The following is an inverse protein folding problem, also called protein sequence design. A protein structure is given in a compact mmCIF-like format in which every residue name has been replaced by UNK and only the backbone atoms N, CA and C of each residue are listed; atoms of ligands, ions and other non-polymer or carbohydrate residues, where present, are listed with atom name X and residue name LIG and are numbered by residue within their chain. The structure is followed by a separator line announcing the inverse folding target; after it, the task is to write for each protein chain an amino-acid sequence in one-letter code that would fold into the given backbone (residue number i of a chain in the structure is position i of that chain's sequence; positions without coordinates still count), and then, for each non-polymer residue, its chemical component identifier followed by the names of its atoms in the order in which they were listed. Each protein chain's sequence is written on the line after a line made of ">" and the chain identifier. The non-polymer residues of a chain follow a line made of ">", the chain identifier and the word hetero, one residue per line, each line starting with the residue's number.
data_IF_500081151960
#
_entry.id   IF_500081151960
#
_cell.length_a   1.000
_cell.length_b   1.000
_cell.length_c   1.000
_cell.angle_alpha   90.00
_cell.angle_beta   90.00
_cell.angle_gamma   90.00
#
_symmetry.space_group_name_H-M   'P 1'
#
loop_
_entity.id
_entity.type
_entity.pdbx_description
1 polymer ?
#
# COMPACT_ATOMS: atom_id res chain seq x y z
N UNK A 1 16.21 22.92 -20.38
CA UNK A 1 15.16 22.47 -19.63
C UNK A 1 14.88 21.29 -19.95
N UNK A 2 15.18 20.36 -20.64
CA UNK A 2 15.00 18.69 -20.25
C UNK A 2 14.30 17.92 -19.04
N UNK A 3 14.24 18.51 -17.67
CA UNK A 3 14.29 18.03 -16.42
C UNK A 3 12.33 17.87 -16.82
N UNK A 4 12.21 19.16 -17.37
CA UNK A 4 10.33 19.35 -17.30
C UNK A 4 9.60 19.13 -18.76
N UNK A 5 9.97 17.91 -19.13
CA UNK A 5 9.52 17.21 -20.14
C UNK A 5 8.40 16.48 -20.00
N UNK A 6 7.04 16.53 -20.24
CA UNK A 6 5.88 16.02 -19.92
C UNK A 6 5.91 14.12 -20.28
N UNK A 7 7.05 13.81 -20.51
CA UNK A 7 7.05 12.70 -20.57
C UNK A 7 6.83 11.16 -19.29
N UNK A 8 6.14 11.75 -18.40
CA UNK A 8 6.00 10.67 -17.09
C UNK A 8 4.77 10.82 -16.58
N UNK A 9 3.94 11.31 -17.52
CA UNK A 9 2.49 10.61 -17.20
C UNK A 9 2.41 9.14 -16.74
N UNK A 10 2.84 8.98 -15.83
CA UNK A 10 2.42 7.64 -15.36
C UNK A 10 1.14 6.91 -15.20
N UNK A 11 0.57 6.29 -16.01
CA UNK A 11 -0.94 5.79 -16.08
C UNK A 11 -0.70 4.60 -15.20
N UNK A 12 -1.67 5.18 -14.40
CA UNK A 12 -2.80 3.54 -13.29
C UNK A 12 -4.12 3.74 -13.64
N UNK A 13 -4.78 4.14 -14.68
CA UNK A 13 -5.82 3.30 -14.79
C UNK A 13 -6.55 2.32 -14.55
N UNK A 14 -5.42 1.17 -15.44
CA UNK A 14 -5.49 -0.52 -15.08
C UNK A 14 -5.86 -0.38 -14.18
N UNK A 15 -4.14 -0.01 -12.97
CA UNK A 15 -4.56 -0.84 -11.34
C UNK A 15 -5.62 0.03 -10.82
N UNK A 16 -6.13 0.78 -10.82
CA UNK A 16 -6.84 1.74 -10.58
C UNK A 16 -8.05 1.31 -10.05
N UNK A 17 -8.55 1.06 -11.93
CA UNK A 17 -10.04 0.20 -12.10
C UNK A 17 -10.23 -0.84 -11.61
N UNK A 18 -8.38 -1.97 -11.86
CA UNK A 18 -9.23 -3.01 -10.79
C UNK A 18 -9.40 -3.34 -9.67
N UNK A 19 -8.86 -2.06 -9.05
CA UNK A 19 -9.17 -2.17 -7.23
C UNK A 19 -10.11 -1.49 -7.27
N UNK A 20 -11.04 -0.33 -7.91
CA UNK A 20 -12.37 -0.06 -7.84
C UNK A 20 -13.39 -1.30 -8.26
N UNK A 21 -13.38 -1.92 -9.09
CA UNK A 21 -14.12 -3.32 -9.39
C UNK A 21 -14.40 -4.13 -8.40
N UNK A 22 -13.15 -4.09 -7.51
CA UNK A 22 -13.48 -4.85 -6.25
C UNK A 22 -14.43 -3.90 -4.69
N UNK A 23 -14.37 -2.86 -5.40
CA UNK A 23 -15.27 -1.88 -4.28
C UNK A 23 -16.65 -2.05 -4.62
N UNK A 24 -17.10 -2.77 -6.28
CA UNK A 24 -18.20 -3.37 -6.38
C UNK A 24 -19.37 -4.24 -5.33
N UNK A 25 -17.75 -5.46 -5.04
CA UNK A 25 -18.15 -6.38 -4.20
C UNK A 25 -18.25 -5.88 -2.68
N UNK A 26 -18.31 -5.03 -2.18
CA UNK A 26 -18.81 -4.18 -1.32
C UNK A 26 -20.10 -3.83 -1.02
N UNK A 27 -20.77 -3.33 -2.08
CA UNK A 27 -22.31 -2.69 -2.39
C UNK A 27 -23.03 -4.25 -1.62
N UNK A 28 -24.05 -3.44 -0.74
CA UNK A 28 -24.96 -3.83 0.13
C UNK A 28 -24.77 -4.36 1.31
N UNK A 29 -23.69 -4.46 1.56
CA UNK A 29 -23.02 -4.82 2.91
C UNK A 29 -22.73 -3.54 3.22
N UNK A 30 -21.54 -2.41 2.69
CA UNK A 30 -20.75 -1.58 3.29
C UNK A 30 -21.54 -0.30 2.93
N UNK A 31 -21.43 0.58 3.39
CA UNK A 31 -22.05 2.22 2.71
C UNK A 31 -20.75 2.57 1.95
N UNK A 32 -21.28 3.23 0.96
CA UNK A 32 -19.99 3.70 -0.10
C UNK A 32 -19.28 4.54 0.15
N UNK A 33 -19.20 5.28 1.51
CA UNK A 33 -18.28 6.13 2.14
C UNK A 33 -17.08 5.23 3.16
N UNK A 34 -17.48 4.26 3.56
CA UNK A 34 -16.93 3.56 4.07
C UNK A 34 -16.28 2.19 2.88
N UNK A 35 -16.15 2.24 1.41
CA UNK A 35 -15.43 1.55 1.00
C UNK A 35 -13.93 1.40 0.91
N UNK A 36 -13.34 2.72 1.39
CA UNK A 36 -12.01 3.25 1.40
C UNK A 36 -11.70 2.32 2.82
N UNK A 37 -12.34 2.33 4.05
CA UNK A 37 -11.88 1.57 5.27
C UNK A 37 -10.95 0.01 4.78
N UNK A 38 -11.80 -0.76 4.08
CA UNK A 38 -11.37 -1.85 3.50
C UNK A 38 -10.31 -1.88 2.22
N UNK A 39 -10.19 -0.98 1.33
CA UNK A 39 -9.57 -1.14 0.13
C UNK A 39 -8.75 -0.60 0.05
N UNK A 40 -7.91 0.60 0.66
CA UNK A 40 -6.74 1.34 1.50
C UNK A 40 -6.13 -0.03 2.03
N UNK A 41 -6.43 -0.69 3.36
CA UNK A 41 -5.59 -1.81 4.11
C UNK A 41 -5.10 -2.59 3.01
N UNK A 42 -6.15 -3.02 2.07
CA UNK A 42 -6.26 -4.18 1.30
C UNK A 42 -4.98 -4.24 0.53
N UNK A 43 -4.69 -2.83 -0.11
CA UNK A 43 -4.27 -2.48 -1.44
C UNK A 43 -2.33 -2.25 -0.69
N UNK A 44 -2.89 -1.63 0.93
CA UNK A 44 -1.21 -2.00 1.45
C UNK A 44 -0.75 -3.35 1.88
N UNK A 45 -1.56 -4.37 2.04
CA UNK A 45 -1.31 -6.04 2.97
C UNK A 45 -0.78 -6.28 1.54
N UNK A 46 -1.53 -6.19 0.15
CA UNK A 46 -1.19 -6.97 -1.11
C UNK A 46 0.02 -6.65 -1.80
N UNK A 47 0.29 -4.94 -1.44
CA UNK A 47 1.50 -4.48 -1.70
C UNK A 47 2.68 -4.86 -1.09
N UNK A 48 2.44 -5.28 -0.09
CA UNK A 48 3.70 -6.07 1.07
C UNK A 48 3.68 -7.08 0.67
N UNK A 49 2.44 -7.96 0.49
CA UNK A 49 2.99 -9.47 0.49
C UNK A 49 3.77 -9.79 -1.16
N UNK A 50 3.32 -9.07 -2.06
CA UNK A 50 4.18 -9.10 -3.71
C UNK A 50 5.97 -8.43 -3.08
N UNK A 51 6.05 -7.57 -2.49
CA UNK A 51 7.54 -7.35 -1.97
C UNK A 51 8.22 -8.46 -1.56
N UNK A 52 7.41 -9.03 -0.73
CA UNK A 52 7.68 -10.19 -0.14
C UNK A 52 8.28 -11.68 -0.88
N UNK A 53 7.34 -11.68 -1.84
CA UNK A 53 7.03 -13.16 -2.32
C UNK A 53 8.21 -13.94 -3.14
N UNK A 54 9.02 -13.21 -3.19
CA UNK A 54 10.60 -13.87 -3.59
C UNK A 54 11.04 -14.24 -2.64
N UNK A 55 10.83 -13.59 -1.59
CA UNK A 55 11.75 -13.88 -0.65
C UNK A 55 11.13 -14.91 0.55
N UNK A 56 9.44 -15.17 1.02
CA UNK A 56 8.70 -15.92 1.37
C UNK A 56 8.93 -16.94 1.71
N UNK A 57 9.45 -18.01 1.38
CA UNK A 57 9.61 -19.42 1.13
C UNK A 57 10.94 -19.59 2.04
N UNK A 58 11.87 -18.98 1.71
CA UNK A 58 13.63 -19.33 2.28
C UNK A 58 13.45 -18.37 3.77
N UNK A 59 12.83 -17.16 3.64
CA UNK A 59 12.42 -16.24 5.06
C UNK A 59 11.57 -17.08 6.12
N UNK A 60 10.61 -17.81 6.17
CA UNK A 60 9.86 -18.58 6.71
C UNK A 60 10.79 -20.10 7.29
N UNK A 61 11.54 -20.44 6.54
CA UNK A 61 12.51 -21.47 6.75
C UNK A 61 13.76 -20.59 7.89
N UNK A 62 14.43 -19.82 6.92
CA UNK A 62 15.24 -18.78 8.48
C UNK A 62 14.59 -18.84 9.68
N UNK A 63 13.22 -18.24 9.48
CA UNK A 63 12.57 -17.55 10.78
C UNK A 63 12.68 -18.83 11.64
N UNK A 64 11.76 -20.28 11.57
CA UNK A 64 11.85 -21.59 12.07
C UNK A 64 12.82 -22.06 12.40
N UNK A 65 14.27 -21.95 12.71
CA UNK A 65 15.72 -22.25 12.95
C UNK A 65 15.95 -21.20 13.61
N UNK A 66 15.19 -19.54 13.38
CA UNK A 66 15.85 -18.43 14.36
C UNK A 66 14.95 -17.64 15.34
N UNK A 67 13.97 -18.10 15.69
CA UNK A 67 12.44 -17.18 16.09
C UNK A 67 12.89 -16.31 17.22
N UNK A 68 13.94 -16.11 17.58
CA UNK A 68 14.39 -15.25 18.64
C UNK A 68 15.44 -14.04 18.09
N UNK A 69 15.67 -13.69 16.90
CA UNK A 69 16.58 -12.87 16.66
C UNK A 69 15.90 -11.61 16.33
N UNK A 70 16.58 -10.39 16.84
CA UNK A 70 16.01 -8.97 16.55
C UNK A 70 15.81 -9.06 15.64
N UNK A 71 14.69 -8.01 14.74
CA UNK A 71 14.05 -7.70 13.50
C UNK A 71 15.08 -7.13 12.42
N UNK A 72 16.25 -6.89 13.16
CA UNK A 72 16.96 -6.46 11.99
C UNK A 72 17.99 -7.41 11.24
N UNK A 73 17.96 -8.76 11.85
CA UNK A 73 18.18 -9.80 10.71
C UNK A 73 17.03 -10.21 10.25
N UNK A 74 15.92 -10.39 10.55
CA UNK A 74 14.61 -10.98 9.21
C UNK A 74 14.68 -9.52 8.10
N UNK A 75 14.93 -8.79 8.33
CA UNK A 75 14.88 -7.06 7.75
C UNK A 75 15.99 -7.23 6.21
N UNK A 76 17.19 -8.09 7.15
CA UNK A 76 18.14 -8.43 6.17
C UNK A 76 17.30 -9.19 5.45
N UNK A 77 17.63 -10.30 5.85
CA UNK A 77 17.27 -11.60 4.77
C UNK A 77 15.74 -11.91 4.22
N UNK A 78 14.54 -10.54 4.27
CA UNK A 78 13.62 -9.89 3.18
C UNK A 78 14.48 -9.00 2.07
N UNK A 79 15.83 -7.98 2.30
CA UNK A 79 15.85 -6.94 2.02
C UNK A 79 15.17 -5.47 1.80
N UNK A 80 14.04 -6.14 2.88
CA UNK A 80 12.74 -5.00 3.01
C UNK A 80 12.64 -4.01 4.68
N UNK A 81 12.35 -3.21 5.12
CA UNK A 81 12.57 -2.96 6.40
C UNK A 81 11.49 -3.42 7.17
N UNK A 82 11.00 -4.52 6.72
CA UNK A 82 9.70 -5.21 7.17
C UNK A 82 9.93 -7.09 6.84
N UNK A 83 8.97 -7.94 7.35
CA UNK A 83 8.71 -9.04 6.87
C UNK A 83 7.50 -9.70 7.75
N UNK A 84 7.32 -10.53 7.39
CA UNK A 84 5.79 -11.64 7.76
C UNK A 84 6.41 -13.19 8.04
N UNK A 85 6.34 -13.14 8.91
CA UNK A 85 6.66 -14.70 9.90
C UNK A 85 5.34 -15.62 9.58
N UNK A 86 3.79 -15.12 8.91
CA UNK A 86 3.20 -16.28 8.54
C UNK A 86 3.44 -16.68 7.34
N UNK A 87 2.88 -18.05 7.23
CA UNK A 87 3.18 -19.29 6.75
C UNK A 87 2.21 -18.93 5.25
N UNK A 88 0.72 -17.94 5.95
CA UNK A 88 -0.31 -17.45 4.97
C UNK A 88 -0.16 -16.50 3.64
N UNK A 89 -0.30 -16.62 2.84
CA UNK A 89 -0.77 -15.45 1.74
C UNK A 89 -2.48 -15.10 1.35
N UNK A 90 -2.45 -13.83 0.90
CA UNK A 90 -4.43 -13.91 0.12
C UNK A 90 -4.54 -15.43 -0.25
N UNK A 91 -3.56 -15.33 -1.40
CA UNK A 91 -4.01 -17.16 -1.99
C UNK A 91 -4.13 -18.13 -1.11
N UNK A 92 -3.11 -18.32 -0.30
CA UNK A 92 -3.21 -19.67 0.95
C UNK A 92 -4.54 -19.64 1.79
N UNK A 93 -4.98 -18.19 2.25
CA UNK A 93 -6.23 -17.81 2.68
C UNK A 93 -7.46 -18.53 2.12
N UNK A 94 -7.37 -18.64 0.77
CA UNK A 94 -8.73 -19.02 -0.19
C UNK A 94 -9.11 -21.07 0.28
N UNK A 95 -7.65 -21.72 0.72
CA UNK A 95 -7.54 -22.75 0.83
C UNK A 95 -8.47 -23.46 2.01
N UNK A 96 -9.20 -22.35 3.18
CA UNK A 96 -9.78 -22.62 4.20
C UNK A 96 -10.93 -22.05 4.35
N UNK A 97 -12.25 -22.14 3.38
CA UNK A 97 -12.69 -20.84 3.76
C UNK A 97 -13.67 -20.59 5.26
N UNK A 98 -13.96 -21.76 5.45
CA UNK A 98 -14.67 -21.88 7.10
C UNK A 98 -13.90 -20.83 8.15
N UNK A 99 -12.22 -20.95 7.44
CA UNK A 99 -11.43 -20.19 9.08
C UNK A 99 -10.47 -19.43 8.67
N UNK A 100 -11.38 -18.39 7.39
CA UNK A 100 -10.39 -17.58 6.72
C UNK A 100 -10.48 -16.37 7.79
N UNK A 101 -11.37 -16.63 8.19
CA UNK A 101 -11.32 -15.14 9.37
C UNK A 101 -10.37 -15.11 10.43
N UNK A 102 -10.04 -16.01 10.97
CA UNK A 102 -9.15 -16.75 12.13
C UNK A 102 -7.49 -16.62 11.50
N UNK A 103 -7.71 -17.40 10.42
CA UNK A 103 -6.33 -17.28 9.49
C UNK A 103 -6.02 -16.14 8.95
N UNK A 104 -6.86 -15.07 8.22
CA UNK A 104 -6.37 -13.82 7.79
C UNK A 104 -5.58 -12.89 9.11
N UNK A 105 -6.87 -12.83 10.13
CA UNK A 105 -5.94 -12.28 11.64
C UNK A 105 -4.35 -13.05 11.47
N UNK A 106 -4.55 -14.15 12.30
CA UNK A 106 -3.02 -15.09 12.30
C UNK A 106 -1.94 -14.23 11.30
N UNK A 107 -2.13 -14.15 9.89
CA UNK A 107 -1.54 -13.99 8.34
C UNK A 107 -1.37 -11.90 8.86
N UNK A 108 -2.10 -11.33 9.32
CA UNK A 108 -2.37 -9.92 9.97
C UNK A 108 -0.89 -9.89 10.57
N UNK A 109 -1.18 -10.60 12.02
CA UNK A 109 -0.04 -10.93 13.32
C UNK A 109 1.45 -11.24 12.93
N UNK A 110 1.48 -11.88 11.82
CA UNK A 110 2.42 -12.38 11.34
C UNK A 110 3.78 -11.18 10.64
N UNK A 111 3.11 -10.01 10.61
CA UNK A 111 3.62 -8.65 9.95
C UNK A 111 4.87 -8.03 10.79
N UNK A 112 6.02 -7.76 10.52
CA UNK A 112 6.83 -6.70 11.88
C UNK A 112 6.07 -5.95 12.27
N UNK A 113 6.78 -5.62 13.42
CA UNK A 113 5.59 -4.56 14.63
C UNK A 113 4.76 -2.78 13.45
N UNK A 114 6.13 -2.36 12.90
CA UNK A 114 5.69 -0.99 11.78
C UNK A 114 4.70 -1.34 10.79
N UNK A 115 4.51 -2.55 10.63
CA UNK A 115 3.50 -2.95 9.26
C UNK A 115 2.20 -3.11 10.65
N UNK A 116 1.94 -4.19 11.52
CA UNK A 116 1.31 -3.75 12.52
C UNK A 116 0.50 -2.82 12.96
N UNK A 117 1.24 -1.85 13.26
CA UNK A 117 0.92 -0.60 13.69
C UNK A 117 0.30 0.35 12.82
N UNK A 118 0.78 0.23 11.76
CA UNK A 118 -0.17 0.95 10.12
C UNK A 118 -1.39 0.39 10.29
N UNK A 119 -1.50 -1.39 10.41
CA UNK A 119 -2.32 -2.29 9.64
C UNK A 119 -4.08 -2.00 10.87
N UNK A 120 -3.21 -1.80 12.13
CA UNK A 120 -3.88 -1.48 13.43
C UNK A 120 -4.26 -0.41 13.15
N UNK A 121 -3.54 1.05 12.74
CA UNK A 121 -4.39 2.15 12.82
C UNK A 121 -5.62 2.38 11.73
N UNK A 122 -5.41 1.47 10.62
CA UNK A 122 -6.10 1.24 9.45
C UNK A 122 -7.25 0.20 9.93
N UNK A 123 -7.30 -0.22 11.07
CA UNK A 123 -8.25 -1.40 12.00
C UNK A 123 -8.68 -2.00 10.81
N UNK A 124 -7.84 -2.82 10.10
CA UNK A 124 -8.11 -4.08 9.18
C UNK A 124 -9.38 -4.90 10.12
N UNK A 125 -8.83 -5.83 11.14
CA UNK A 125 -9.18 -6.39 11.64
C UNK A 125 -10.80 -6.30 12.05
N UNK A 126 -11.43 -4.81 12.37
CA UNK A 126 -12.71 -4.89 12.45
C UNK A 126 -13.35 -4.81 11.03
N UNK A 127 -12.43 -4.79 9.49
CA UNK A 127 -12.75 -4.50 8.39
C UNK A 127 -12.91 -6.55 8.16
N UNK A 128 -12.12 -6.92 8.40
CA UNK A 128 -12.17 -8.47 7.71
C UNK A 128 -13.38 -9.17 8.50
N UNK A 129 -13.25 -8.78 10.26
CA UNK A 129 -14.89 -9.30 10.69
C UNK A 129 -16.25 -8.81 10.10
N UNK A 130 -16.20 -7.72 9.86
CA UNK A 130 -16.99 -7.04 9.47
C UNK A 130 -17.15 -7.92 7.47
N UNK A 131 -16.35 -7.94 6.69
CA UNK A 131 -16.58 -8.59 5.54
C UNK A 131 -16.78 -10.12 5.94
N UNK A 132 -16.47 -10.99 6.75
CA UNK A 132 -16.52 -12.15 6.68
C UNK A 132 -18.35 -12.36 7.45
N UNK A 133 -18.76 -11.43 8.28
CA UNK A 133 -20.30 -11.44 8.94
C UNK A 133 -20.84 -11.24 7.38
N UNK A 134 -20.78 -10.57 6.91
CA UNK A 134 -21.94 -10.33 5.87
C UNK A 134 -21.26 -11.30 3.94
N UNK A 135 -20.72 -12.08 4.35
CA UNK A 135 -19.83 -13.23 3.01
C UNK A 135 -19.52 -12.41 1.88
N UNK A 136 -18.20 -11.53 2.33
CA UNK A 136 -17.89 -11.17 1.59
C UNK A 136 -16.40 -10.87 1.47
N UNK A 137 -15.47 -11.43 2.71
CA UNK A 137 -14.08 -12.13 3.01
C UNK A 137 -13.24 -12.45 2.08
N UNK A 138 -14.14 -13.61 1.43
CA UNK A 138 -13.68 -14.93 0.43
C UNK A 138 -13.67 -13.85 -0.79
N UNK A 139 -14.56 -13.59 -1.28
CA UNK A 139 -14.86 -13.22 -2.93
C UNK A 139 -13.39 -11.85 -2.57
N UNK A 140 -13.44 -11.17 -1.41
CA UNK A 140 -12.89 -9.39 -1.34
C UNK A 140 -10.89 -10.19 -1.52
N UNK A 141 -10.92 -10.80 -0.90
CA UNK A 141 -9.38 -11.72 -0.74
C UNK A 141 -8.86 -12.58 -2.24
N UNK A 142 -9.65 -13.25 -2.69
CA UNK A 142 -9.86 -13.85 -3.81
C UNK A 142 -9.42 -12.35 -4.79
N UNK A 143 -9.92 -11.59 -5.18
CA UNK A 143 -9.52 -10.35 -5.96
C UNK A 143 -8.35 -9.98 -5.53
N UNK A 144 -8.19 -9.13 -4.48
CA UNK A 144 -7.10 -8.87 -3.89
C UNK A 144 -5.32 -9.89 -4.23
N UNK A 145 -5.56 -11.22 -4.32
CA UNK A 145 -4.72 -12.15 -4.46
C UNK A 145 -4.56 -12.38 -6.29
N UNK A 146 -5.27 -11.78 -6.84
CA UNK A 146 -5.07 -12.05 -8.11
C UNK A 146 -4.32 -10.76 -8.89
N UNK A 147 -4.19 -9.61 -7.69
CA UNK A 147 -3.79 -7.92 -8.32
C UNK A 147 -2.01 -8.41 -7.93
N UNK A 148 -1.21 -7.73 -9.15
CA UNK A 148 0.16 -7.78 -9.52
C UNK A 148 0.60 -6.43 -8.73
N UNK A 149 1.30 -6.18 -7.60
CA UNK A 149 1.86 -4.98 -7.31
C UNK A 149 3.58 -5.81 -6.91
N UNK A 150 4.10 -6.60 -7.37
CA UNK A 150 5.61 -6.52 -7.36
C UNK A 150 6.21 -5.13 -7.56
N UNK A 151 7.13 -4.61 -6.74
CA UNK A 151 7.79 -4.12 -7.13
C UNK A 151 8.56 -3.34 -8.13
N UNK A 152 8.62 -4.94 -8.89
CA UNK A 152 9.56 -4.86 -10.66
C UNK A 152 8.54 -4.32 -10.83
N UNK A 153 7.12 -4.67 -11.06
CA UNK A 153 6.20 -4.15 -12.22
C UNK A 153 5.59 -2.88 -12.10
N UNK A 154 5.33 -2.66 -10.76
CA UNK A 154 5.40 -1.47 -10.18
C UNK A 154 5.86 -0.88 -9.25
N UNK A 155 6.06 -0.12 -9.82
CA UNK A 155 7.45 0.91 -8.60
C UNK A 155 7.05 1.88 -8.02
N UNK A 156 7.86 2.20 -6.80
CA UNK A 156 7.00 2.56 -5.65
C UNK A 156 6.84 4.35 -6.33
N UNK A 157 6.92 4.92 -7.15
CA UNK A 157 6.06 6.13 -7.68
C UNK A 157 5.18 5.80 -8.24
N UNK A 158 5.08 4.34 -9.03
CA UNK A 158 3.54 3.84 -9.56
C UNK A 158 2.89 3.61 -8.67
N UNK A 159 2.84 3.44 -7.19
CA UNK A 159 2.24 2.76 -6.27
C UNK A 159 1.76 4.05 -5.85
N UNK A 160 2.34 5.50 -5.63
CA UNK A 160 2.57 6.41 -4.88
C UNK A 160 0.82 6.93 -5.97
N UNK A 161 1.28 7.03 -7.02
CA UNK A 161 0.08 7.39 -7.81
C UNK A 161 -1.28 6.84 -7.90
N UNK A 162 -1.28 5.19 -7.80
CA UNK A 162 -1.95 4.59 -7.14
C UNK A 162 -2.83 4.91 -5.80
N UNK A 163 -2.13 4.76 -5.01
CA UNK A 163 -2.83 5.24 -3.64
C UNK A 163 -3.09 6.55 -3.82
N UNK A 164 -2.87 7.48 -4.57
CA UNK A 164 -3.41 8.79 -4.39
C UNK A 164 -4.53 8.96 -5.12
N UNK A 165 -4.89 8.50 -6.22
CA UNK A 165 -5.76 7.99 -6.95
C UNK A 165 -7.37 7.63 -6.49
N UNK A 166 -6.46 6.51 -5.72
CA UNK A 166 -7.93 5.74 -5.20
C UNK A 166 -8.40 6.25 -4.07
N UNK A 167 -7.41 7.23 -3.19
CA UNK A 167 -7.95 7.99 -1.95
C UNK A 167 -8.80 9.52 -2.72
N UNK A 168 -8.47 9.96 -3.86
CA UNK A 168 -9.23 11.17 -4.88
C UNK A 168 -10.66 10.34 -4.41
N UNK A 169 -10.24 9.51 -5.08
CA UNK A 169 -11.79 8.81 -5.76
C UNK A 169 -12.91 8.81 -4.46
N UNK A 170 -12.01 8.39 -3.40
CA UNK A 170 -12.92 7.88 -2.39
C UNK A 170 -13.04 9.42 -1.41
N UNK A 171 -12.48 10.30 -1.85
CA UNK A 171 -12.84 11.88 -0.80
C UNK A 171 -13.73 12.43 -1.85
N UNK A 172 -13.88 12.35 -2.98
CA UNK A 172 -14.93 13.65 -3.92
C UNK A 172 -15.97 13.40 -3.74
N UNK A 173 -17.08 12.57 -2.46
CA UNK A 173 -17.56 13.23 -1.56
C UNK A 173 -17.46 14.11 -0.33
N UNK A 174 -16.54 14.38 -0.13
CA UNK A 174 -16.26 14.54 1.45
C UNK A 174 -15.48 16.12 0.86
N UNK A 175 -15.61 17.13 1.68
CA UNK A 175 -15.03 18.96 1.05
C UNK A 175 -14.10 19.04 0.71
N UNK A 176 -13.46 18.71 -0.82
CA UNK A 176 -12.17 18.55 -1.38
C UNK A 176 -11.32 19.31 -0.95
N UNK A 177 -11.33 20.52 0.46
CA UNK A 177 -10.81 21.37 0.48
C UNK A 177 -9.80 21.00 1.62
N UNK A 178 -10.24 20.19 2.73
CA UNK A 178 -9.79 20.16 4.33
C UNK A 178 -9.06 18.86 3.90
N UNK A 179 -8.13 18.22 2.77
CA UNK A 179 -7.47 16.98 2.88
C UNK A 179 -6.34 16.33 1.95
N UNK A 180 -6.72 17.23 0.80
CA UNK A 180 -5.14 17.35 -0.35
C UNK A 180 -5.36 17.98 -1.03
N UNK A 181 -3.70 18.61 -0.84
CA UNK A 181 -3.54 19.03 -2.33
C UNK A 181 -2.99 18.68 -3.67
N UNK A 182 -3.91 18.85 -4.63
CA UNK A 182 -3.46 18.62 -5.56
C UNK A 182 -2.07 18.47 -6.15
N UNK A 183 -2.11 17.19 -7.31
CA UNK A 183 -0.73 17.03 -7.02
C UNK A 183 -0.02 17.97 -8.24
N UNK A 184 -0.69 18.81 -9.47
CA UNK A 184 -0.46 20.12 -9.96
C UNK A 184 -0.06 20.83 -9.05
N UNK A 185 -0.55 21.72 -8.31
CA UNK A 185 -0.38 22.66 -7.38
C UNK A 185 0.55 22.24 -6.96
N UNK A 186 1.05 21.34 -5.93
CA UNK A 186 2.51 20.50 -5.62
C UNK A 186 3.49 20.59 -6.24
N UNK A 187 3.33 20.04 -7.94
CA UNK A 187 4.45 20.53 -9.07
C UNK A 187 4.79 22.28 -9.12
N UNK A 188 3.50 23.11 -9.69
CA UNK A 188 3.47 24.18 -9.59
C UNK A 188 4.20 24.77 -8.68
N UNK A 189 4.30 24.89 -7.14
CA UNK A 189 4.92 25.26 -5.89
C UNK A 189 6.13 24.77 -6.01
N UNK A 190 6.60 23.57 -6.38
CA UNK A 190 8.48 22.85 -6.72
C UNK A 190 8.69 23.74 -7.45
N UNK A 191 8.06 23.75 -8.61
CA UNK A 191 8.80 24.29 -10.14
C UNK A 191 9.13 25.91 -9.73
N UNK A 192 8.22 26.49 -9.01
CA UNK A 192 8.37 27.94 -8.75
C UNK A 192 9.39 27.94 -7.90
N UNK A 193 9.31 27.50 -6.70
CA UNK A 193 10.40 27.61 -5.31
C UNK A 193 12.02 27.44 -6.26
N UNK A 194 11.72 26.43 -7.16
CA UNK A 194 13.16 25.76 -7.89
C UNK A 194 13.85 26.96 -9.33
N UNK A 195 12.74 27.43 -9.70
CA UNK A 195 12.74 28.31 -10.86
C UNK A 195 14.34 29.26 -11.14
N UNK A 196 14.66 29.93 -9.88
CA UNK A 196 15.45 30.81 -9.85
C UNK A 196 16.65 30.69 -8.97
N UNK A 197 18.12 30.08 -9.46
CA UNK A 197 19.32 29.98 -8.36
C UNK A 197 19.37 28.73 -8.02
N UNK A 198 18.88 27.57 -8.83
CA UNK A 198 18.50 26.45 -8.46
C UNK A 198 19.49 25.26 -8.83
N UNK A 199 19.98 25.86 -9.94
CA UNK A 199 20.87 24.78 -11.39
C UNK A 199 22.03 23.88 -10.29
N UNK A 200 22.43 24.30 -9.66
CA UNK A 200 23.84 23.55 -8.92
C UNK A 200 22.71 22.75 -7.75
N UNK A 201 21.69 22.63 -7.02
CA UNK A 201 20.22 21.92 -6.66
C UNK A 201 19.74 20.72 -7.88
N UNK A 202 19.72 21.22 -8.87
CA UNK A 202 18.68 20.26 -9.81
C UNK A 202 19.81 19.10 -10.26
N UNK A 203 21.24 19.93 -10.80
CA UNK A 203 22.29 19.30 -11.26
C UNK A 203 23.42 19.19 -10.27
N UNK A 204 23.61 19.26 -9.04
CA UNK A 204 24.43 18.38 -8.29
C UNK A 204 24.21 17.40 -7.93
N UNK A 205 25.32 16.20 -7.81
CA UNK A 205 25.65 15.54 -7.10
C UNK A 205 25.42 15.18 -5.37
N UNK A 206 24.97 14.49 -5.21
CA UNK A 206 25.12 13.99 -3.56
C UNK A 206 24.65 15.81 -2.80
N UNK A 207 24.60 16.53 -3.21
CA UNK A 207 23.82 17.71 -2.86
C UNK A 207 22.96 17.45 -1.91
N UNK A 208 23.07 18.09 0.02
CA UNK A 208 22.12 17.79 1.04
C UNK A 208 21.21 19.13 1.01
N UNK A 209 20.17 19.57 0.62
CA UNK A 209 19.69 20.81 1.43
C UNK A 209 18.35 20.17 2.26
N UNK A 210 18.09 21.45 2.86
CA UNK A 210 17.43 21.41 4.14
C UNK A 210 16.15 22.71 3.13
N UNK A 211 15.18 21.38 3.42
CA UNK A 211 13.61 22.00 3.40
C UNK A 211 13.01 22.88 4.79
N UNK A 212 12.13 24.04 4.68
CA UNK A 212 11.61 24.19 5.65
C UNK A 212 9.86 24.33 5.36
N UNK A 213 8.87 23.13 5.85
CA UNK A 213 7.64 23.29 5.46
C UNK A 213 6.75 24.11 6.74
N UNK A 214 6.86 25.69 6.78
CA UNK A 214 6.04 25.91 7.83
C UNK A 214 4.95 26.06 8.15
N UNK A 215 4.15 25.52 7.48
CA UNK A 215 2.61 25.14 7.40
C UNK A 215 2.30 23.68 7.55
N UNK A 216 3.20 22.71 7.71
CA UNK A 216 3.35 22.02 8.50
C UNK A 216 2.26 21.34 10.19
#
# INVERSE_FOLDING_TARGET
>A
NEYYTDQNHIDVTKEVNLVLSIANSLRGSFEAEKYKDVIIPMVIIRRFECALEETKESFIEYYENNPSKPAQFYEKKTGYPFYNTSKYSLKKLLDDSDSIESNFNSYIDGFSENVKEILNNLEIKNQIKKMNKNNRLYSVVKKFSEIDFNPKTVDNHKMGYIFEDIIRRYSENVDAGDHYTPREVIRLMVEILLAENCDDILTGDSKVVTVLDAAC
#
